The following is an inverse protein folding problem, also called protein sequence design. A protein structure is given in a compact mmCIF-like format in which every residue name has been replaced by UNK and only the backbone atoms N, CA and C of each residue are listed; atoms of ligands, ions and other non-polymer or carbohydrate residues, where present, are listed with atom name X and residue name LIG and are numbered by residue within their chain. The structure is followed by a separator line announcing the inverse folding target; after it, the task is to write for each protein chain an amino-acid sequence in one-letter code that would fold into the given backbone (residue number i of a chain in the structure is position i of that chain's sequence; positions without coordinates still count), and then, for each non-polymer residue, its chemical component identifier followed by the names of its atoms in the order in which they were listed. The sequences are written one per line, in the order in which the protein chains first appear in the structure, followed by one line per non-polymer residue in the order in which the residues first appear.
data_IF_474724370437
#
_entry.id   IF_474724370437
#
_cell.length_a   1.000
_cell.length_b   1.000
_cell.length_c   1.000
_cell.angle_alpha   90.00
_cell.angle_beta   90.00
_cell.angle_gamma   90.00
#
_symmetry.space_group_name_H-M   'P 1'
#
loop_
_entity.id
_entity.type
_entity.pdbx_description
1 polymer ?
#
# COMPACT_ATOMS: atom_id res chain seq x y z
N UNK A 1 4.69 8.73 2.41
CA UNK A 1 6.38 7.97 2.63
C UNK A 1 6.54 6.81 2.82
N UNK A 2 5.70 6.42 3.50
CA UNK A 2 6.16 4.54 3.41
C UNK A 2 5.61 3.84 2.74
N UNK A 3 4.49 4.19 2.09
CA UNK A 3 3.98 3.63 0.62
C UNK A 3 5.12 3.45 -0.71
N UNK A 4 5.81 4.40 -0.65
CA UNK A 4 7.02 4.80 -1.08
C UNK A 4 7.88 4.05 -1.37
N UNK A 5 8.32 3.87 -0.11
CA UNK A 5 9.60 2.74 0.72
C UNK A 5 9.42 1.55 0.25
N UNK A 6 8.29 0.84 0.15
CA UNK A 6 7.30 -0.62 -0.32
C UNK A 6 7.14 -0.44 -1.71
N UNK A 7 6.54 0.16 -2.76
CA UNK A 7 6.24 0.74 -4.19
C UNK A 7 7.74 0.60 -4.88
N UNK A 8 8.44 1.72 -4.19
CA UNK A 8 10.12 2.13 -5.31
C UNK A 8 10.93 1.06 -5.62
N UNK A 9 11.07 0.09 -4.40
CA UNK A 9 12.00 -0.77 -4.88
C UNK A 9 11.22 -2.25 -5.79
N UNK A 10 10.05 -2.67 -5.31
CA UNK A 10 9.12 -3.47 -6.22
C UNK A 10 9.04 -3.30 -7.76
N UNK A 11 8.74 -1.57 -7.81
CA UNK A 11 8.46 -1.29 -9.27
C UNK A 11 9.81 -1.16 -9.79
N UNK A 12 11.23 -0.75 -9.20
CA UNK A 12 12.30 -0.72 -9.71
C UNK A 12 12.84 -2.14 -10.06
N UNK A 13 12.55 -2.95 -8.85
CA UNK A 13 12.91 -4.28 -9.56
C UNK A 13 12.41 -5.22 -10.77
N UNK A 14 11.41 -5.01 -10.52
CA UNK A 14 10.41 -5.84 -11.19
C UNK A 14 10.19 -4.94 -13.11
N UNK A 15 10.56 -3.55 -12.98
CA UNK A 15 10.67 -3.05 -14.63
C UNK A 15 12.21 -3.80 -15.13
N UNK A 16 13.22 -3.18 -14.55
CA UNK A 16 14.83 -2.67 -14.67
C UNK A 16 15.32 -3.90 -14.67
N UNK A 17 14.89 -5.16 -14.41
CA UNK A 17 15.79 -6.29 -14.17
C UNK A 17 15.32 -7.42 -14.98
N UNK A 18 15.80 -8.36 -15.33
CA UNK A 18 14.80 -9.81 -15.92
C UNK A 18 14.86 -10.71 -14.70
N UNK A 19 13.53 -10.79 -14.49
CA UNK A 19 12.81 -11.31 -13.48
C UNK A 19 12.41 -12.32 -13.60
N UNK A 20 12.44 -13.54 -13.21
CA UNK A 20 11.51 -15.01 -13.27
C UNK A 20 10.44 -14.16 -12.65
N UNK A 21 9.40 -14.43 -13.01
CA UNK A 21 7.96 -14.09 -11.88
C UNK A 21 7.67 -13.01 -11.55
N UNK A 22 8.06 -11.78 -12.63
CA UNK A 22 7.85 -10.11 -12.60
C UNK A 22 6.36 -9.94 -12.32
N UNK A 23 5.57 -10.71 -13.56
CA UNK A 23 4.13 -10.87 -13.32
C UNK A 23 2.58 -11.33 -11.98
N UNK A 24 3.88 -12.67 -11.68
CA UNK A 24 3.15 -12.75 -10.31
C UNK A 24 3.36 -11.38 -8.99
N UNK A 25 4.63 -11.13 -9.00
CA UNK A 25 5.19 -10.07 -7.94
C UNK A 25 3.88 -8.76 -8.45
N UNK A 26 3.86 -8.59 -9.39
CA UNK A 26 3.02 -7.13 -9.32
C UNK A 26 1.59 -7.76 -9.03
N UNK A 27 1.00 -8.72 -9.87
CA UNK A 27 -0.19 -9.06 -9.11
C UNK A 27 0.12 -8.86 -7.56
N UNK A 28 0.50 -9.67 -7.35
CA UNK A 28 0.36 -10.05 -5.38
C UNK A 28 0.88 -8.19 -5.34
N UNK A 29 0.99 -7.54 -5.50
CA UNK A 29 1.82 -6.61 -5.27
C UNK A 29 0.34 -5.81 -5.21
N UNK A 30 -0.46 -6.15 -5.94
CA UNK A 30 -1.81 -5.01 -6.35
C UNK A 30 -3.35 -5.76 -4.86
N UNK A 31 -2.83 -6.95 -4.81
CA UNK A 31 -3.65 -8.09 -3.95
C UNK A 31 -4.34 -7.16 -2.53
N UNK A 32 -3.80 -6.05 -1.88
CA UNK A 32 -4.23 -5.17 -1.30
C UNK A 32 -5.30 -4.04 -1.32
N UNK A 33 -5.01 -3.90 -2.39
CA UNK A 33 -6.47 -3.13 -3.08
C UNK A 33 -7.84 -3.74 -2.75
N UNK A 34 -7.70 -5.34 -3.00
CA UNK A 34 -8.85 -6.18 -3.12
C UNK A 34 -9.86 -6.12 -1.92
N UNK A 35 -9.46 -5.65 -0.60
CA UNK A 35 -10.47 -5.80 0.12
C UNK A 35 -10.25 -4.35 0.92
N UNK A 36 -11.22 -3.92 1.91
CA UNK A 36 -11.22 -2.58 2.34
C UNK A 36 -10.16 -2.41 3.28
N UNK A 37 -9.71 -1.33 3.99
CA UNK A 37 -8.65 -1.17 4.22
C UNK A 37 -8.70 -1.29 6.10
N UNK A 38 -9.85 -1.27 6.94
CA UNK A 38 -10.49 -1.78 7.72
C UNK A 38 -10.44 -3.01 8.33
N UNK A 39 -10.73 -3.92 7.77
CA UNK A 39 -10.48 -5.50 7.42
C UNK A 39 -9.37 -5.85 7.64
N UNK A 40 -8.47 -4.93 6.83
CA UNK A 40 -7.03 -5.37 7.35
C UNK A 40 -6.43 -5.00 8.47
N UNK A 41 -7.17 -3.99 8.83
CA UNK A 41 -6.48 -3.39 10.38
C UNK A 41 -6.68 -4.50 11.67
N UNK A 42 -7.84 -5.39 11.51
CA UNK A 42 -8.09 -6.20 12.59
C UNK A 42 -6.77 -6.93 12.55
N UNK A 43 -7.11 -7.97 11.14
CA UNK A 43 -5.55 -8.86 11.00
C UNK A 43 -4.41 -8.15 11.41
N UNK A 44 -4.18 -7.12 11.38
CA UNK A 44 -2.80 -6.29 11.51
C UNK A 44 -2.72 -6.23 12.70
N UNK A 45 -3.60 -6.45 13.72
CA UNK A 45 -3.74 -5.53 15.33
C UNK A 45 -3.53 -7.46 15.90
N UNK A 46 -3.64 -8.47 15.18
CA UNK A 46 -3.49 -9.79 15.80
C UNK A 46 -1.85 -10.47 15.57
N UNK A 47 -1.70 -9.67 14.22
CA UNK A 47 -0.10 -10.03 13.78
C UNK A 47 0.50 -8.91 14.11
N UNK A 48 0.37 -7.94 14.33
CA UNK A 48 1.75 -6.58 14.42
C UNK A 48 1.32 -5.97 16.31
N UNK A 49 -0.05 -6.26 16.67
CA UNK A 49 -0.56 -5.29 18.12
C UNK A 49 0.52 -5.83 19.26
N UNK A 50 0.37 -4.99 20.32
CA UNK A 50 1.74 -5.19 21.07
C UNK A 50 1.64 -6.77 22.19
N UNK A 51 0.35 -7.52 21.91
CA UNK A 51 -0.16 -8.90 21.88
C UNK A 51 -0.67 -9.86 20.80
N UNK A 52 0.25 -9.53 19.83
CA UNK A 52 0.17 -10.01 18.59
C UNK A 52 1.08 -11.14 17.90
N UNK A 53 1.28 -11.80 17.28
CA UNK A 53 2.03 -12.81 16.83
C UNK A 53 3.04 -12.73 16.90
N UNK A 54 3.56 -11.33 16.05
CA UNK A 54 5.06 -11.11 15.94
C UNK A 54 5.54 -10.30 16.69
N UNK A 55 5.29 -9.97 17.72
CA UNK A 55 5.72 -9.51 19.12
C UNK A 55 5.37 -10.65 20.34
N UNK A 56 4.99 -11.46 20.16
CA UNK A 56 4.90 -12.64 21.23
C UNK A 56 6.08 -13.61 20.38
N UNK A 57 6.71 -13.66 19.18
CA UNK A 57 7.60 -13.93 19.04
C UNK A 57 8.72 -13.63 19.28
N UNK A 58 9.04 -12.36 18.93
CA UNK A 58 10.34 -11.42 19.24
C UNK A 58 10.54 -11.40 20.63
N UNK A 59 9.42 -11.42 21.48
CA UNK A 59 9.51 -11.47 23.03
C UNK A 59 9.81 -12.34 23.64
N UNK A 60 9.68 -13.49 22.92
CA UNK A 60 9.93 -15.09 23.31
C UNK A 60 11.57 -15.44 22.92
N UNK A 61 11.69 -14.97 22.07
CA UNK A 61 12.90 -14.87 21.21
C UNK A 61 14.38 -14.06 21.63
N UNK A 62 13.96 -12.62 21.95
CA UNK A 62 14.93 -11.20 21.82
C UNK A 62 14.07 -10.77 23.49
N UNK A 63 13.54 -10.58 23.58
CA UNK A 63 12.89 -9.83 24.77
C UNK A 63 12.45 -8.91 24.55
N UNK A 64 12.36 -8.36 23.28
CA UNK A 64 11.67 -7.01 22.52
C UNK A 64 9.88 -7.10 22.71
N UNK A 65 9.82 -5.83 22.38
CA UNK A 65 8.25 -5.77 22.27
C UNK A 65 8.34 -4.64 21.17
N UNK A 66 8.11 -4.14 19.86
CA UNK A 66 7.87 -3.15 19.17
C UNK A 66 6.58 -2.77 19.14
N UNK A 67 6.23 -1.26 19.01
CA UNK A 67 4.66 -0.72 19.25
C UNK A 67 4.53 -0.69 17.56
N UNK A 68 4.64 -1.59 16.65
CA UNK A 68 4.45 -1.45 15.30
C UNK A 68 2.79 -1.40 14.99
N UNK A 69 1.55 -1.23 15.98
CA UNK A 69 0.43 -0.70 15.73
C UNK A 69 -0.15 -0.28 16.52
N UNK A 70 0.55 0.40 17.39
CA UNK A 70 0.22 1.73 18.76
C UNK A 70 -0.43 2.87 18.32
N UNK A 71 -1.38 3.59 18.50
CA UNK A 71 -0.98 5.15 18.42
C UNK A 71 -1.81 4.90 16.83
N UNK A 72 -0.92 6.46 16.28
CA UNK A 72 -1.01 6.80 14.49
C UNK A 72 -0.25 5.90 13.61
N UNK A 73 0.82 5.03 14.21
CA UNK A 73 1.62 4.59 13.71
C UNK A 73 0.86 2.84 12.72
N UNK A 74 0.02 2.62 14.12
CA UNK A 74 -0.98 1.35 13.42
C UNK A 74 -1.79 2.01 12.02
N UNK A 75 -2.24 2.92 12.23
CA UNK A 75 -2.77 3.91 10.98
C UNK A 75 -1.67 3.83 9.98
N UNK A 76 -1.06 4.43 10.11
CA UNK A 76 0.32 4.69 8.94
C UNK A 76 0.67 3.20 8.46
N UNK A 77 1.14 2.66 8.78
CA UNK A 77 0.71 0.86 9.03
C UNK A 77 -0.28 0.47 7.98
N UNK A 78 -1.14 0.24 8.00
CA UNK A 78 -2.38 -0.42 7.39
C UNK A 78 -2.86 0.53 6.31
N UNK A 79 -2.64 1.68 6.70
CA UNK A 79 -3.00 2.98 5.04
C UNK A 79 -1.52 2.08 3.81
N UNK A 80 -0.55 2.30 4.41
CA UNK A 80 1.13 2.18 3.55
C UNK A 80 0.88 0.97 2.86
N UNK A 81 0.68 -0.30 3.56
CA UNK A 81 0.69 -1.58 2.92
C UNK A 81 -0.75 -1.63 2.23
N UNK A 82 -2.00 -0.86 2.46
CA UNK A 82 -3.03 -1.09 1.46
C UNK A 82 -3.13 -0.33 0.40
N UNK A 83 -2.17 1.34 0.26
CA UNK A 83 -2.61 1.86 -0.56
C UNK A 83 -0.67 1.92 -1.48
N UNK A 84 -0.34 1.37 -1.05
CA UNK A 84 0.62 1.26 -1.55
C UNK A 84 1.05 1.25 -3.27
N UNK A 85 -0.10 -0.26 -3.75
CA UNK A 85 -0.43 -0.69 -5.03
C UNK A 85 -1.12 0.66 -5.69
N UNK A 86 -0.78 1.72 -5.79
CA UNK A 86 -1.61 2.99 -6.42
C UNK A 86 0.30 3.47 -7.49
N UNK A 87 0.66 3.53 -6.37
CA UNK A 87 2.32 4.35 -6.75
C UNK A 87 3.23 3.09 -7.74
N UNK A 88 2.94 1.83 -6.88
CA UNK A 88 3.93 0.21 -8.10
C UNK A 88 2.74 0.82 -9.27
N UNK A 89 1.68 0.43 -9.24
CA UNK A 89 1.38 0.92 -11.06
C UNK A 89 1.44 1.54 -11.60
N UNK A 90 1.44 2.79 -11.05
CA UNK A 90 1.82 3.92 -11.97
C UNK A 90 3.18 4.35 -12.02
N UNK A 91 4.03 4.44 -11.07
CA UNK A 91 5.52 4.05 -11.41
C UNK A 91 6.26 2.88 -12.03
N UNK A 92 5.72 2.31 -12.21
CA UNK A 92 6.06 0.77 -12.68
C UNK A 92 5.78 1.33 -14.74
N UNK A 93 3.94 1.45 -14.87
CA UNK A 93 4.10 2.68 -16.12
C UNK A 93 5.04 3.58 -16.64
N UNK A 94 5.61 4.40 -15.37
CA UNK A 94 6.20 5.23 -16.05
C UNK A 94 7.63 4.64 -16.55
N UNK A 95 8.08 3.59 -15.96
CA UNK A 95 9.31 3.29 -15.63
C UNK A 95 9.28 2.84 -17.08
N UNK A 96 8.47 1.89 -17.30
CA UNK A 96 8.03 1.37 -18.41
C UNK A 96 7.85 1.94 -19.91
N UNK A 97 8.08 3.44 -19.78
CA UNK A 97 7.78 4.34 -20.91
C UNK A 97 8.46 4.94 -21.05
N UNK A 98 10.08 4.84 -20.27
CA UNK A 98 10.94 5.67 -20.48
C UNK A 98 11.64 4.98 -21.53
N UNK A 99 12.37 6.22 -22.95
CA UNK A 99 13.37 5.39 -23.83
C UNK A 99 14.15 5.04 -23.36
N UNK A 100 15.07 4.06 -24.20
CA UNK A 100 15.84 3.63 -24.26
C UNK A 100 16.91 4.19 -24.15
N UNK A 101 17.12 5.25 -25.25
CA UNK A 101 18.37 5.71 -26.14
C UNK A 101 18.60 6.81 -24.68
N UNK A 102 17.85 7.41 -23.84
CA UNK A 102 18.00 8.27 -22.60
C UNK A 102 19.28 7.72 -21.60
N UNK A 103 18.64 6.44 -21.27
CA UNK A 103 19.71 5.55 -20.38
C UNK A 103 21.09 5.22 -21.04
N UNK A 104 20.98 4.91 -22.03
CA UNK A 104 22.35 4.53 -23.09
C UNK A 104 23.34 5.53 -23.35
N UNK A 105 22.70 6.76 -23.61
CA UNK A 105 23.20 8.35 -23.70
C UNK A 105 23.95 8.79 -22.25
N UNK A 106 23.18 8.42 -21.50
CA UNK A 106 23.52 8.51 -19.97
C UNK A 106 24.88 7.77 -19.85
N UNK A 107 24.68 6.58 -20.12
CA UNK A 107 25.90 5.35 -19.68
C UNK A 107 27.29 5.86 -20.45
N UNK A 108 27.28 6.30 -21.94
CA UNK A 108 27.99 6.73 -22.57
C UNK A 108 28.94 8.11 -22.13
N UNK A 109 27.93 8.41 -21.50
CA UNK A 109 28.82 10.41 -20.87
C UNK A 109 29.11 9.50 -19.03
N UNK A 110 28.90 8.31 -18.46
CA UNK A 110 30.04 7.34 -17.49
C UNK A 110 28.70 7.71 -16.39
N UNK A 111 27.67 7.71 -16.68
CA UNK A 111 26.37 7.40 -15.43
C UNK A 111 25.79 5.98 -15.19
N UNK A 112 26.16 5.99 -14.38
CA UNK A 112 26.00 4.37 -13.71
C UNK A 112 25.52 4.11 -12.33
N UNK A 113 24.65 2.56 -12.31
CA UNK A 113 24.03 2.33 -11.18
C UNK A 113 23.14 3.29 -10.31
N UNK A 114 23.31 3.85 -8.83
CA UNK A 114 22.41 4.92 -8.40
C UNK A 114 22.28 6.16 -8.86
N UNK A 115 23.92 6.46 -9.82
CA UNK A 115 23.53 7.68 -10.47
C UNK A 115 22.79 7.95 -11.13
N UNK A 116 22.61 6.70 -12.60
CA UNK A 116 21.60 7.00 -13.39
C UNK A 116 20.49 6.76 -13.20
N UNK A 117 20.10 5.99 -12.17
CA UNK A 117 18.72 5.97 -11.93
C UNK A 117 18.46 7.07 -10.85
N UNK A 118 18.93 8.06 -10.02
CA UNK A 118 18.58 9.12 -9.26
C UNK A 118 18.44 10.54 -10.32
N UNK A 119 19.56 10.52 -11.08
CA UNK A 119 19.50 11.95 -12.36
C UNK A 119 18.91 11.32 -13.42
N UNK A 120 18.58 10.34 -13.81
CA UNK A 120 18.10 9.91 -15.20
C UNK A 120 16.65 9.36 -15.17
N UNK A 121 16.86 7.84 -14.54
CA UNK A 121 15.55 7.04 -14.47
C UNK A 121 14.27 7.92 -13.47
N UNK A 122 14.68 8.06 -12.52
CA UNK A 122 13.59 8.20 -11.25
C UNK A 122 12.74 9.76 -11.77
N UNK A 123 13.85 10.87 -11.99
CA UNK A 123 13.17 12.08 -13.02
C UNK A 123 12.38 12.15 -13.93
N UNK A 124 12.77 10.81 -14.83
CA UNK A 124 12.04 11.06 -16.09
C UNK A 124 10.66 9.67 -15.61
N UNK A 125 10.44 8.95 -14.55
CA UNK A 125 9.50 8.08 -13.90
C UNK A 125 8.90 9.49 -13.31
N UNK A 126 9.20 10.45 -12.55
CA UNK A 126 8.75 11.17 -11.52
C UNK A 126 6.95 11.73 -12.08
N UNK A 127 6.72 11.74 -13.39
CA UNK A 127 5.35 11.81 -13.42
C UNK A 127 4.42 10.78 -13.00
N UNK A 128 4.38 9.52 -13.14
CA UNK A 128 4.16 7.61 -12.36
C UNK A 128 4.28 8.08 -10.98
N UNK A 129 5.17 8.68 -10.50
CA UNK A 129 5.77 8.49 -9.20
C UNK A 129 4.64 9.81 -8.21
N UNK A 130 4.53 10.77 -8.78
CA UNK A 130 3.71 11.71 -8.59
C UNK A 130 1.95 11.21 -8.81
N UNK A 131 1.69 10.83 -9.62
CA UNK A 131 0.18 10.39 -10.13
C UNK A 131 -0.26 9.44 -9.06
N UNK A 132 0.50 8.44 -8.63
CA UNK A 132 0.44 7.27 -7.87
C UNK A 132 0.40 7.81 -6.25
N UNK A 133 1.26 8.62 -6.26
CA UNK A 133 1.60 9.08 -4.82
C UNK A 133 0.11 10.08 -4.26
N UNK A 134 -0.41 10.80 -5.23
CA UNK A 134 -1.55 11.65 -5.51
C UNK A 134 -2.62 10.73 -4.60
N UNK A 135 -2.79 9.98 -5.41
CA UNK A 135 -3.93 8.67 -5.43
C UNK A 135 -3.81 8.46 -3.78
N UNK A 136 -2.97 8.32 -3.23
CA UNK A 136 -2.50 7.05 -2.00
C UNK A 136 -2.91 8.57 -1.13
N UNK A 137 -2.41 9.59 -1.50
CA UNK A 137 -2.39 10.95 -0.53
C UNK A 137 -4.04 10.77 -0.45
N UNK A 138 -4.72 11.07 -1.25
CA UNK A 138 -6.35 11.07 -1.35
C UNK A 138 -7.20 10.60 -0.46
N UNK A 139 -6.63 9.18 -0.97
CA UNK A 139 -7.05 7.99 -0.63
C UNK A 139 -7.02 7.70 1.42
N UNK A 140 -5.86 8.23 1.72
CA UNK A 140 -5.44 8.56 3.14
C UNK A 140 -6.31 9.13 3.49
N UNK A 141 -6.49 10.37 2.93
CA UNK A 141 -6.87 11.80 3.59
C UNK A 141 -7.86 11.78 3.72
N UNK A 142 -8.83 10.79 3.05
CA UNK A 142 -10.53 10.22 3.18
C UNK A 142 -11.02 9.13 4.12
N UNK A 143 -9.84 8.63 4.83
CA UNK A 143 -10.64 7.23 5.55
C UNK A 143 -10.69 7.57 6.92
N UNK A 144 -11.83 7.07 7.20
CA UNK A 144 -12.47 7.21 8.69
C UNK A 144 -12.42 5.84 9.33
N UNK A 145 -12.63 4.56 8.25
CA UNK A 145 -12.45 3.69 8.68
C UNK A 145 -11.72 2.66 9.29
N UNK A 146 -10.47 2.77 9.04
CA UNK A 146 -9.32 2.33 9.34
C UNK A 146 -8.73 2.90 10.62
N UNK A 147 -9.07 4.65 11.30
CA UNK A 147 -8.51 5.09 12.07
C UNK A 147 -9.38 4.71 13.43
N UNK A 148 -10.84 4.87 13.18
CA UNK A 148 -11.95 4.35 14.12
C UNK A 148 -11.81 3.21 14.47
N UNK A 149 -11.14 1.89 13.77
CA UNK A 149 -11.61 0.68 14.23
C UNK A 149 -10.09 0.69 14.74
N UNK A 150 -8.88 1.34 14.72
CA UNK A 150 -7.86 1.36 15.39
C UNK A 150 -7.77 2.15 16.80
N UNK A 151 -9.65 2.81 16.83
CA UNK A 151 -9.54 3.60 18.17
C UNK A 151 -8.62 5.11 17.95
N UNK A 152 -8.25 5.48 16.79
CA UNK A 152 -7.62 6.77 16.50
C UNK A 152 -8.67 7.97 16.02
N UNK A 153 -9.61 8.71 17.16
CA UNK A 153 -10.74 9.74 16.96
C UNK A 153 -9.90 10.60 16.76
N UNK A 154 -8.41 11.72 16.78
CA UNK A 154 -7.94 13.03 16.62
C UNK A 154 -7.81 12.66 15.37
N UNK A 155 -8.12 12.74 14.39
CA UNK A 155 -8.24 12.82 12.91
C UNK A 155 -9.57 13.30 11.87
N UNK A 156 -9.69 14.27 10.79
CA UNK A 156 -10.78 14.94 10.85
C UNK A 156 -11.76 14.38 10.10
N UNK A 157 -11.52 13.37 9.11
CA UNK A 157 -12.37 12.18 8.96
C UNK A 157 -13.23 11.29 9.87
N UNK A 158 -12.84 10.87 10.62
CA UNK A 158 -13.37 10.21 12.16
C UNK A 158 -13.83 11.65 12.89
N UNK A 159 -13.26 12.73 13.00
CA UNK A 159 -13.98 13.57 13.79
C UNK A 159 -15.49 13.81 13.06
N UNK A 160 -15.51 14.10 11.94
CA UNK A 160 -16.75 14.77 11.01
C UNK A 160 -17.63 13.96 10.92
N UNK A 161 -16.85 12.56 10.89
CA UNK A 161 -18.28 11.19 10.90
C UNK A 161 -18.73 10.99 12.50
N UNK A 162 -18.12 11.52 13.58
CA UNK A 162 -18.30 11.02 15.28
C UNK A 162 -19.10 12.26 15.24
N UNK A 163 -18.68 13.61 14.62
CA UNK A 163 -20.32 14.76 15.34
C UNK A 163 -21.06 14.61 14.40
N UNK A 164 -21.22 14.08 12.67
CA UNK A 164 -22.73 13.82 12.24
C UNK A 164 -23.19 12.63 12.44
N UNK A 165 -22.95 12.04 13.32
CA UNK A 165 -23.69 10.06 13.94
C UNK A 165 -23.81 10.64 15.29
N UNK A 166 -22.92 11.49 16.41
CA UNK A 166 -23.13 10.85 17.79
C UNK A 166 -23.89 12.46 18.23
N UNK A 167 -22.86 13.18 18.12
CA UNK A 167 -23.92 14.67 18.16
C UNK A 167 -25.25 15.19 17.42
N UNK A 168 -25.45 14.74 16.11
CA UNK A 168 -26.52 14.70 15.22
C UNK A 168 -26.31 15.47 14.29
N UNK A 169 -27.70 15.43 13.00
CA UNK A 169 -27.24 16.51 11.84
C UNK A 169 -27.33 17.93 12.29
N UNK A 170 -27.93 18.21 13.66
CA UNK A 170 -27.81 19.93 14.03
C UNK A 170 -26.19 20.63 14.44
N UNK A 171 -25.11 19.81 14.47
CA UNK A 171 -23.85 20.09 14.72
C UNK A 171 -23.41 20.77 13.56
N UNK A 172 -22.91 22.00 13.36
CA UNK A 172 -22.34 22.71 11.89
C UNK A 172 -21.36 22.01 11.75
N UNK A 173 -20.86 21.99 12.55
CA UNK A 173 -19.13 21.56 12.84
C UNK A 173 -18.51 20.13 11.91
N UNK A 174 -19.80 19.00 12.27
CA UNK A 174 -19.52 17.82 11.25
C UNK A 174 -19.15 18.34 9.87
N UNK A 175 -20.10 19.25 9.19
CA UNK A 175 -20.43 19.63 7.65
C UNK A 175 -19.02 20.42 7.27
N UNK A 176 -19.18 21.69 8.22
CA UNK A 176 -17.67 22.07 7.88
C UNK A 176 -16.25 21.79 7.70
N UNK A 177 -16.18 20.48 8.92
CA UNK A 177 -14.75 19.53 8.73
C UNK A 177 -14.97 18.67 7.42
N UNK A 178 -16.23 18.23 7.21
CA UNK A 178 -16.09 17.72 5.71
C UNK A 178 -15.56 18.63 4.59
N UNK A 179 -16.07 20.20 3.88
CA UNK A 179 -15.96 20.79 3.76
C UNK A 179 -14.70 21.23 3.35
N UNK A 180 -13.73 21.20 4.16
CA UNK A 180 -12.25 21.60 4.79
C UNK A 180 -11.33 20.09 4.23
N UNK A 181 -12.12 19.57 4.21
CA UNK A 181 -11.83 18.05 3.69
C UNK A 181 -11.89 17.82 2.08
N UNK A 182 -13.23 18.52 1.51
CA UNK A 182 -13.32 18.08 0.40
C UNK A 182 -12.46 19.57 -0.24
N UNK A 183 -12.24 20.50 0.20
CA UNK A 183 -11.43 21.50 -0.44
C UNK A 183 -9.75 21.05 -0.14
N UNK A 184 -9.71 20.76 0.80
CA UNK A 184 -7.76 20.09 0.95
C UNK A 184 -8.13 19.27 -0.26
N UNK A 185 -8.58 18.11 -0.42
CA UNK A 185 -8.34 17.11 -1.20
C UNK A 185 -8.45 17.49 -3.30
N UNK A 186 -9.51 18.97 -3.03
CA UNK A 186 -9.18 19.16 -4.41
C UNK A 186 -8.18 20.21 -4.27
N UNK A 187 -7.29 20.96 -3.30
CA UNK A 187 -5.99 21.47 -3.51
C UNK A 187 -4.58 20.45 -3.96
N UNK A 188 -4.86 19.75 -3.26
CA UNK A 188 -3.91 18.33 -3.45
C UNK A 188 -3.47 17.91 -4.65
N UNK A 189 -5.29 17.60 -5.21
CA UNK A 189 -4.82 16.49 -6.78
C UNK A 189 -4.65 18.33 -7.15
N UNK A 190 -4.91 19.44 -7.15
CA UNK A 190 -4.92 20.64 -8.43
C UNK A 190 -3.19 20.87 -7.93
N UNK A 191 -2.26 20.89 -6.94
CA UNK A 191 -0.84 20.96 -6.84
C UNK A 191 -0.39 19.51 -7.29
N UNK A 192 -0.90 18.60 -7.12
CA UNK A 192 -0.63 17.28 -8.28
C UNK A 192 -0.58 17.68 -9.77
N UNK A 193 -1.75 17.99 -10.16
CA UNK A 193 -1.62 18.51 -11.87
C UNK A 193 -0.73 19.96 -12.08
N UNK A 194 -0.26 20.89 -11.08
CA UNK A 194 0.24 21.35 -11.52
C UNK A 194 1.90 21.05 -11.29
N UNK A 195 2.10 19.98 -10.51
CA UNK A 195 3.43 19.18 -10.81
C UNK A 195 3.68 18.43 -11.87
N UNK A 196 2.82 18.15 -12.14
CA UNK A 196 2.90 17.40 -13.39
C UNK A 196 2.84 18.66 -15.42
N UNK A 197 2.31 19.49 -15.09
CA UNK A 197 2.11 20.41 -16.14
C UNK A 197 2.82 21.05 -16.93
N UNK A 198 4.06 20.56 -16.51
CA UNK A 198 4.93 21.62 -17.04
C UNK A 198 6.28 21.12 -17.37
N UNK A 199 6.02 19.72 -17.32
CA UNK A 199 7.12 18.45 -17.84
C UNK A 199 7.30 18.27 -19.18
N UNK A 200 7.12 18.64 -20.64
CA UNK A 200 7.39 17.43 -21.53
C UNK A 200 8.00 16.41 -21.12
N UNK A 201 7.71 15.32 -20.55
CA UNK A 201 8.24 14.10 -20.37
C UNK A 201 7.50 13.42 -22.20
N UNK A 202 8.39 14.39 -23.25
CA UNK A 202 7.90 13.73 -24.96
C UNK A 202 9.13 12.17 -24.74
N UNK A 203 9.12 11.44 -24.11
CA UNK A 203 9.88 10.41 -24.39
C UNK A 203 8.76 9.36 -24.75
N UNK A 204 7.60 10.18 -25.63
CA UNK A 204 7.00 9.15 -26.42
C UNK A 204 7.79 8.22 -27.35
N UNK A 205 7.63 6.85 -26.55
CA UNK A 205 8.49 6.09 -27.34
C UNK A 205 8.34 5.47 -29.08
N UNK A 206 9.48 6.31 -29.88
CA UNK A 206 9.58 6.46 -31.15
C UNK A 206 10.53 5.28 -31.50
N UNK A 207 11.00 4.28 -30.50
CA UNK A 207 11.37 2.96 -30.84
C UNK A 207 11.31 1.49 -29.60
N UNK A 208 11.55 0.57 -29.91
CA UNK A 208 11.27 -0.42 -28.78
C UNK A 208 11.79 0.09 -27.48
N UNK A 209 10.88 0.41 -26.45
CA UNK A 209 10.40 0.90 -25.48
C UNK A 209 10.75 0.20 -23.90
N UNK A 210 10.67 0.74 -22.86
CA UNK A 210 11.10 0.44 -21.89
C UNK A 210 12.55 0.37 -21.33
N UNK A 211 12.88 0.50 -20.24
CA UNK A 211 14.08 0.16 -19.36
C UNK A 211 14.82 -0.62 -20.46
N UNK A 212 16.35 -0.57 -20.17
CA UNK A 212 17.38 -1.39 -20.13
C UNK A 212 16.94 -2.38 -19.64
N UNK A 213 16.70 -3.65 -19.42
CA UNK A 213 16.69 -5.00 -18.66
C UNK A 213 17.70 -5.38 -18.93
N UNK A 214 18.70 -5.24 -17.27
CA UNK A 214 19.86 -5.55 -16.80
C UNK A 214 19.56 -7.29 -15.97
N UNK A 215 21.24 -8.14 -16.34
CA UNK A 215 20.82 -9.25 -15.79
C UNK A 215 21.80 -8.99 -14.54
N UNK A 216 21.25 -9.17 -13.23
CA UNK A 216 22.11 -9.39 -11.99
C UNK A 216 23.00 -10.43 -11.77
N UNK A 217 24.23 -10.20 -11.15
CA UNK A 217 24.93 -11.55 -10.48
C UNK A 217 24.27 -12.00 -9.89
N UNK A 218 24.80 -13.30 -9.25
CA UNK A 218 23.63 -14.40 -8.05
C UNK A 218 23.26 -13.43 -7.16
N UNK A 219 24.64 -13.16 -6.95
CA UNK A 219 23.73 -12.70 -5.25
C UNK A 219 23.37 -11.46 -5.45
N UNK A 220 23.29 -10.58 -6.77
CA UNK A 220 22.02 -9.03 -6.58
C UNK A 220 21.17 -9.47 -6.26
N UNK A 221 21.31 -10.79 -6.83
CA UNK A 221 19.56 -11.21 -7.52
C UNK A 221 19.12 -12.39 -6.33
N UNK A 222 19.62 -13.01 -5.19
CA UNK A 222 19.33 -13.24 -3.91
C UNK A 222 19.02 -12.28 -3.10
N UNK A 223 19.47 -10.99 -3.23
CA UNK A 223 19.75 -9.91 -2.57
C UNK A 223 18.27 -9.19 -2.52
N UNK A 224 17.61 -9.27 -3.75
CA UNK A 224 16.57 -8.73 -4.79
C UNK A 224 15.23 -9.12 -4.81
N UNK A 225 15.83 -10.77 -4.82
CA UNK A 225 14.63 -11.48 -4.29
C UNK A 225 14.24 -11.51 -2.83
N UNK A 226 15.02 -11.69 -1.52
CA UNK A 226 15.16 -11.15 -0.13
C UNK A 226 13.95 -10.14 -0.21
N UNK A 227 14.51 -8.79 -0.81
CA UNK A 227 13.91 -7.70 -0.39
C UNK A 227 12.33 -7.74 -1.03
N UNK A 228 12.26 -8.67 -2.42
CA UNK A 228 10.97 -8.65 -2.61
C UNK A 228 9.89 -9.67 -1.74
N UNK A 229 10.30 -10.91 -1.71
CA UNK A 229 9.65 -11.63 -0.64
C UNK A 229 9.27 -10.96 0.72
N UNK A 230 10.35 -10.44 1.34
CA UNK A 230 10.13 -9.61 2.62
C UNK A 230 8.99 -8.48 2.30
N UNK A 231 8.92 -7.90 1.68
CA UNK A 231 7.84 -6.56 1.14
C UNK A 231 6.49 -7.21 0.97
N UNK A 232 6.46 -8.27 0.13
CA UNK A 232 5.40 -9.10 -0.40
C UNK A 232 4.91 -9.81 1.22
N UNK A 233 6.10 -10.34 1.75
CA UNK A 233 5.12 -11.03 3.39
C UNK A 233 4.65 -9.91 4.10
N UNK A 234 5.35 -9.07 3.95
CA UNK A 234 4.66 -7.66 4.68
C UNK A 234 3.17 -6.84 4.56
N UNK A 235 3.21 -7.22 3.05
CA UNK A 235 1.88 -6.71 2.27
C UNK A 235 1.12 -7.84 1.99
N UNK A 236 1.52 -8.72 2.13
CA UNK A 236 0.01 -9.78 2.08
C UNK A 236 -0.24 -10.30 3.75
N UNK A 237 0.15 -10.08 4.38
CA UNK A 237 0.83 -10.20 6.05
C UNK A 237 -1.44 -9.70 6.40
N UNK A 238 -1.99 -8.70 6.33
CA UNK A 238 -3.38 -8.78 6.28
C UNK A 238 -4.85 -9.35 5.99
N UNK A 239 -3.88 -10.19 4.41
CA UNK A 239 -4.81 -11.08 4.03
C UNK A 239 -4.58 -12.37 4.90
N UNK A 240 -3.46 -12.91 4.70
CA UNK A 240 -3.09 -13.58 5.73
C UNK A 240 -3.74 -13.67 7.17
N UNK A 241 -3.31 -13.32 8.02
CA UNK A 241 -4.35 -12.84 9.29
C UNK A 241 -5.84 -12.62 9.13
N UNK A 242 -6.24 -12.34 8.16
CA UNK A 242 -7.88 -12.64 7.64
C UNK A 242 -8.23 -13.50 7.60
N UNK A 243 -7.73 -14.23 6.50
CA UNK A 243 -7.67 -15.82 5.88
C UNK A 243 -7.56 -16.83 7.58
N UNK A 244 -6.55 -16.86 8.44
CA UNK A 244 -6.71 -17.29 9.43
C UNK A 244 -7.73 -17.21 10.63
N UNK A 245 -8.18 -15.52 10.50
CA UNK A 245 -9.24 -15.19 11.33
C UNK A 245 -10.59 -16.17 10.88
N UNK A 246 -11.03 -15.76 9.41
CA UNK A 246 -12.03 -16.91 8.90
C UNK A 246 -12.32 -18.15 9.43
N UNK A 247 -10.84 -18.42 9.46
CA UNK A 247 -10.98 -20.30 9.73
C UNK A 247 -11.36 -20.35 11.49
N UNK A 248 -10.28 -19.41 12.11
CA UNK A 248 -10.11 -19.84 13.01
C UNK A 248 -11.14 -19.02 14.38
N UNK A 249 -11.27 -19.84 15.54
CA UNK A 249 -11.94 -19.96 16.15
C UNK A 249 -12.14 -18.66 17.71
N UNK A 250 -10.68 -18.79 18.10
CA UNK A 250 -10.44 -17.67 19.18
C UNK A 250 -8.87 -17.15 18.77
N UNK A 251 -8.48 -16.02 18.44
CA UNK A 251 -7.11 -16.01 18.16
C UNK A 251 -7.01 -14.51 18.92
N UNK A 252 -6.36 -15.07 20.55
CA UNK A 252 -6.14 -14.06 21.57
C UNK A 252 -4.70 -14.23 22.07
N UNK A 253 -4.14 -13.43 22.43
CA UNK A 253 -2.70 -13.67 23.09
C UNK A 253 -2.08 -15.33 22.66
N UNK A 254 -2.16 -15.46 21.48
CA UNK A 254 -1.52 -16.98 20.91
C UNK A 254 -0.85 -16.73 19.47
N UNK A 255 0.21 -16.98 19.07
CA UNK A 255 1.13 -17.30 17.86
C UNK A 255 -0.03 -17.34 16.72
N UNK A 256 -1.01 -18.30 16.53
CA UNK A 256 -1.98 -18.68 15.64
C UNK A 256 -3.23 -19.28 16.82
N UNK A 257 -4.25 -19.17 15.72
CA UNK A 257 -5.53 -19.34 16.45
C UNK A 257 -5.50 -20.70 17.23
N UNK A 258 -6.17 -20.78 18.46
CA UNK A 258 -6.64 -21.78 18.99
C UNK A 258 -7.02 -23.42 18.23
N UNK A 259 -8.06 -22.89 17.38
CA UNK A 259 -8.70 -23.81 16.42
C UNK A 259 -9.10 -23.78 15.50
N UNK A 260 -9.41 -24.44 14.17
CA UNK A 260 -9.81 -23.84 12.60
C UNK A 260 -10.98 -24.64 12.98
N UNK A 261 -12.22 -23.81 12.43
CA UNK A 261 -13.61 -24.25 12.10
C UNK A 261 -13.70 -23.62 10.81
N UNK A 262 -14.54 -24.41 10.01
CA UNK A 262 -15.47 -24.10 8.94
C UNK A 262 -17.34 -23.80 9.06
N UNK A 263 -17.25 -23.61 10.36
CA UNK A 263 -18.70 -23.29 11.12
C UNK A 263 -18.98 -21.85 10.33
N UNK A 264 -18.18 -21.14 10.29
CA UNK A 264 -18.22 -19.53 10.10
C UNK A 264 -18.79 -19.11 8.39
N UNK A 265 -18.42 -19.93 7.73
CA UNK A 265 -18.80 -20.07 6.36
C UNK A 265 -20.38 -20.66 5.91
N UNK A 266 -20.10 -21.99 6.91
CA UNK A 266 -21.67 -22.50 6.76
C UNK A 266 -22.71 -21.49 7.19
N UNK A 267 -22.97 -21.14 8.31
CA UNK A 267 -23.51 -19.70 9.27
C UNK A 267 -23.53 -18.50 7.80
N UNK A 268 -22.72 -18.19 7.56
CA UNK A 268 -22.81 -17.29 6.50
C UNK A 268 -23.51 -17.25 5.22
N UNK A 269 -23.46 -18.72 5.04
CA UNK A 269 -24.23 -19.01 3.38
C UNK A 269 -25.77 -19.21 4.12
N UNK A 270 -25.97 -19.34 5.07
CA UNK A 270 -27.15 -19.73 5.74
C UNK A 270 -28.12 -18.40 5.95
N UNK A 271 -27.13 -17.74 6.00
CA UNK A 271 -27.93 -16.20 6.72
C UNK A 271 -28.11 -14.68 5.80
N UNK A 272 -26.88 -14.90 5.36
CA UNK A 272 -26.31 -13.71 4.71
C UNK A 272 -26.71 -13.50 2.61
N UNK A 273 -27.85 -14.36 2.61
CA UNK A 273 -28.30 -14.29 1.42
C UNK A 273 -28.98 -13.25 0.74
N UNK A 274 -29.26 -12.23 1.78
CA UNK A 274 -30.15 -11.09 1.21
C UNK A 274 -28.43 -9.83 1.47
N UNK A 275 -27.65 -10.13 1.55
CA UNK A 275 -26.38 -9.33 1.48
C UNK A 275 -26.06 -9.60 0.38
N UNK A 276 -25.58 -10.78 0.26
CA UNK A 276 -25.18 -11.53 -0.98
C UNK A 276 -25.97 -10.44 -2.31
N UNK A 277 -27.56 -10.89 -2.15
CA UNK A 277 -27.91 -10.46 -3.10
C UNK A 277 -28.41 -9.03 -3.78
N UNK A 278 -28.05 -7.99 -2.34
CA UNK A 278 -28.18 -6.86 -2.40
C UNK A 278 -26.97 -6.49 -3.01
N UNK A 279 -25.45 -6.99 -2.89
CA UNK A 279 -24.05 -6.36 -3.71
C UNK A 279 -23.84 -7.33 -5.01
N UNK A 280 -24.86 -7.74 -5.43
CA UNK A 280 -24.66 -8.17 -6.74
C UNK A 280 -25.59 -7.82 -7.90
N UNK A 281 -26.84 -6.60 -7.34
CA UNK A 281 -27.98 -5.61 -7.71
C UNK A 281 -27.09 -4.71 -8.66
#
# INVERSE_FOLDING_TARGET
VVATIISLPLAYFTTRFNFRGAILIQTLGIVPLIMPPFVGAVAMLLLFGENGSVNLLLSEWLGITIPFMKGLNGVILVEAIHYFPFILINLSAALLNIDRAMEESAQNLGASGIRLFRRIVFPLAMPGYVAGASLVFLKVFDDLATPLLLNINNMLAPQAYLRITSIGISDPMGYVISVILVAFSLFSLWVSFLALKNKDYSTLQKGGGGLMRRDLKPWELVGCYFVIIFILFLVLSPHIGLALLSFGTIWSFSVFPDAFTLAHYADMFSSAGQYIWNTLL
#
